data_IF_410482795502
#
_entry.id   IF_410482795502
#
_cell.length_a   1.000
_cell.length_b   1.000
_cell.length_c   1.000
_cell.angle_alpha   90.00
_cell.angle_beta   90.00
_cell.angle_gamma   90.00
#
_symmetry.space_group_name_H-M   'P 1'
#
loop_
_entity.id
_entity.type
_entity.pdbx_description
1 polymer ?
#
# COMPACT_ATOMS: atom_id res chain seq x y z
N UNK A 1 -14.50 31.29 7.72
CA UNK A 1 -14.06 29.57 8.05
C UNK A 1 -14.78 29.03 6.67
N UNK A 2 -13.97 29.25 5.29
CA UNK A 2 -14.17 28.27 4.22
C UNK A 2 -14.13 26.74 4.59
N UNK A 3 -14.44 25.58 4.26
CA UNK A 3 -14.45 24.42 4.00
C UNK A 3 -13.16 24.16 2.94
N UNK A 4 -12.41 24.21 3.01
CA UNK A 4 -11.18 23.54 2.51
C UNK A 4 -11.67 22.40 1.48
N UNK A 5 -12.00 22.52 0.62
CA UNK A 5 -12.67 21.48 -0.27
C UNK A 5 -11.42 20.81 -0.37
N UNK A 6 -10.83 19.87 -0.01
CA UNK A 6 -9.50 18.44 -0.66
C UNK A 6 -10.43 17.67 -1.08
N UNK A 7 -9.66 17.97 -3.32
CA UNK A 7 -10.10 17.09 -3.93
C UNK A 7 -10.24 15.74 -3.39
N UNK A 8 -11.35 15.33 -3.21
CA UNK A 8 -11.76 13.75 -3.47
C UNK A 8 -10.87 12.32 -3.40
N UNK A 9 -9.94 12.76 -2.29
CA UNK A 9 -8.85 12.08 -1.59
C UNK A 9 -9.22 10.47 -2.23
N UNK A 10 -8.16 10.11 -3.46
CA UNK A 10 -7.78 8.91 -4.16
C UNK A 10 -8.21 7.63 -2.56
N UNK A 11 -7.92 8.44 -1.83
CA UNK A 11 -8.07 7.10 -0.65
C UNK A 11 -9.02 6.88 -0.71
N UNK A 12 -10.26 7.54 -0.43
CA UNK A 12 -12.11 6.95 -0.56
C UNK A 12 -11.86 6.23 -1.70
N UNK A 13 -11.31 6.33 -3.30
CA UNK A 13 -12.00 5.50 -4.28
C UNK A 13 -10.68 4.79 -4.21
N UNK A 14 -10.27 3.54 -4.11
CA UNK A 14 -9.27 2.81 -4.01
C UNK A 14 -9.37 1.87 -5.62
N UNK A 15 -9.95 2.12 -6.51
CA UNK A 15 -10.06 1.84 -7.92
C UNK A 15 -9.03 3.42 -8.14
N UNK A 16 -9.75 4.42 -8.34
CA UNK A 16 -8.65 5.65 -8.57
C UNK A 16 -7.65 5.71 -8.69
N UNK A 17 -6.97 5.19 -6.77
CA UNK A 17 -5.83 5.17 -6.61
C UNK A 17 -5.09 4.03 -7.36
N UNK A 18 -5.33 2.91 -7.16
CA UNK A 18 -5.04 1.67 -7.92
C UNK A 18 -4.18 2.27 -9.44
N UNK A 19 -5.59 3.10 -10.28
CA UNK A 19 -5.32 3.18 -11.59
C UNK A 19 -4.33 4.53 -12.06
N UNK A 20 -3.89 5.11 -10.56
CA UNK A 20 -2.64 6.11 -10.95
C UNK A 20 -1.62 5.84 -10.63
N UNK A 21 -0.97 4.83 -9.96
CA UNK A 21 -0.23 4.13 -9.54
C UNK A 21 0.81 4.24 -10.46
N UNK A 22 0.65 3.87 -11.41
CA UNK A 22 1.61 3.49 -13.11
C UNK A 22 2.13 4.90 -13.37
N UNK A 23 1.74 6.15 -12.82
CA UNK A 23 1.43 7.34 -13.37
C UNK A 23 2.69 8.16 -12.24
N UNK A 24 2.24 7.78 -10.67
CA UNK A 24 3.08 8.38 -9.63
C UNK A 24 4.33 7.46 -9.67
N UNK A 25 4.31 6.09 -9.68
CA UNK A 25 5.47 5.51 -9.79
C UNK A 25 6.32 5.84 -11.39
N UNK A 26 5.75 6.03 -12.07
CA UNK A 26 6.39 6.73 -13.39
C UNK A 26 6.65 5.52 -14.80
N UNK A 27 6.43 4.03 -13.85
CA UNK A 27 6.32 2.73 -14.31
C UNK A 27 4.96 2.00 -14.36
N UNK A 28 4.64 1.04 -14.78
CA UNK A 28 3.93 0.12 -14.38
C UNK A 28 4.78 -1.10 -13.73
N UNK A 29 4.01 -1.36 -12.54
CA UNK A 29 4.98 -2.03 -11.65
C UNK A 29 4.34 -3.39 -11.85
N UNK A 30 5.43 -4.75 -11.73
CA UNK A 30 5.20 -5.76 -11.92
C UNK A 30 5.66 -6.58 -10.77
N UNK A 31 4.88 -7.68 -10.45
CA UNK A 31 4.92 -8.84 -9.26
C UNK A 31 5.93 -7.63 -8.12
N UNK A 32 4.94 -6.81 -7.64
CA UNK A 32 5.55 -6.22 -6.58
C UNK A 32 4.60 -5.92 -5.23
N UNK A 33 4.89 -4.81 -4.33
CA UNK A 33 4.06 -4.44 -2.90
C UNK A 33 4.16 -3.07 -3.16
N UNK A 34 2.98 -2.07 -3.66
CA UNK A 34 2.92 -0.94 -3.28
C UNK A 34 2.40 -0.29 -1.94
N UNK A 35 2.87 0.46 -0.98
CA UNK A 35 2.27 0.88 -0.27
C UNK A 35 2.10 2.17 -0.49
N UNK A 36 0.94 2.89 -0.46
CA UNK A 36 0.70 4.03 -0.32
C UNK A 36 0.49 4.78 1.24
N UNK A 37 1.01 6.02 1.63
CA UNK A 37 0.68 6.25 3.05
C UNK A 37 -0.28 7.93 3.16
N UNK A 38 -0.72 7.49 4.31
CA UNK A 38 -1.39 9.38 4.23
C UNK A 38 -1.53 9.61 5.87
N UNK A 39 -1.33 11.03 5.92
CA UNK A 39 -1.67 11.48 7.31
C UNK A 39 -2.09 12.49 6.98
N UNK A 40 -3.24 12.94 7.86
CA UNK A 40 -4.36 14.39 7.99
C UNK A 40 -5.16 14.24 7.09
N UNK A 41 -5.57 13.03 6.43
CA UNK A 41 -6.44 13.05 5.23
C UNK A 41 -5.56 13.28 3.52
N UNK A 42 -4.08 13.02 3.51
CA UNK A 42 -3.63 13.45 2.55
C UNK A 42 -2.87 12.49 2.41
N UNK A 43 -2.42 12.29 1.04
CA UNK A 43 -1.49 11.25 0.92
C UNK A 43 0.10 11.48 0.55
N UNK A 44 0.91 10.78 1.88
CA UNK A 44 2.09 10.80 1.97
C UNK A 44 3.10 10.15 1.24
N UNK A 45 3.95 9.40 0.98
CA UNK A 45 4.81 8.63 0.32
C UNK A 45 4.27 7.45 0.00
N UNK A 46 4.45 7.21 -1.15
CA UNK A 46 4.28 5.82 -2.03
C UNK A 46 5.46 4.76 -1.97
N UNK A 47 5.58 4.07 -1.36
CA UNK A 47 6.76 2.64 -1.08
C UNK A 47 6.13 1.78 -2.29
N UNK A 48 7.86 1.37 -3.07
CA UNK A 48 7.43 0.31 -3.58
C UNK A 48 8.46 -1.03 -3.22
N UNK A 49 8.28 -2.26 -3.20
CA UNK A 49 9.28 -3.61 -2.78
C UNK A 49 9.04 -3.93 -4.46
N UNK A 50 9.88 -5.34 -4.41
CA UNK A 50 9.12 -6.45 -5.04
C UNK A 50 8.64 -7.54 -4.38
N UNK A 51 7.89 -7.93 -4.74
CA UNK A 51 6.98 -9.35 -4.21
C UNK A 51 7.65 -10.54 -3.74
N UNK A 52 8.60 -10.59 -4.76
CA UNK A 52 10.30 -11.75 -3.71
C UNK A 52 10.77 -11.29 -2.71
N UNK A 53 11.09 -10.23 -2.31
CA UNK A 53 11.58 -9.18 -1.55
C UNK A 53 10.66 -8.90 -0.29
N UNK A 54 9.48 -8.79 -0.36
CA UNK A 54 8.53 -8.16 0.03
C UNK A 54 8.25 -9.01 1.75
N UNK A 55 8.52 -10.12 2.07
CA UNK A 55 8.69 -10.62 3.21
C UNK A 55 10.03 -10.62 3.87
N UNK A 56 10.62 -10.06 3.57
CA UNK A 56 11.92 -9.30 4.47
C UNK A 56 12.06 -7.75 4.58
N UNK A 57 11.20 -6.91 3.52
CA UNK A 57 11.13 -5.89 3.58
C UNK A 57 9.85 -5.11 4.62
N UNK A 58 8.92 -6.18 5.13
CA UNK A 58 8.43 -5.45 5.61
C UNK A 58 8.24 -4.38 6.94
N UNK A 59 9.40 -4.97 7.87
CA UNK A 59 9.95 -3.90 8.65
C UNK A 59 10.26 -2.91 8.08
N UNK A 60 11.10 -2.75 7.00
CA UNK A 60 11.85 -1.47 6.48
C UNK A 60 10.36 -0.94 6.21
N UNK A 61 9.89 -1.38 5.48
CA UNK A 61 7.80 -0.23 4.92
C UNK A 61 7.49 -0.45 5.89
N UNK A 62 7.29 -0.57 7.05
CA UNK A 62 6.55 -0.33 8.55
C UNK A 62 7.59 1.11 8.78
N UNK A 63 8.45 0.97 9.21
CA UNK A 63 9.55 1.23 9.76
C UNK A 63 9.85 3.19 8.44
N UNK A 64 9.72 3.19 7.24
CA UNK A 64 9.44 3.85 6.46
C UNK A 64 8.61 4.62 6.18
N UNK A 65 7.16 4.42 6.47
CA UNK A 65 5.84 4.36 6.28
C UNK A 65 5.54 5.37 7.63
N UNK A 66 5.85 4.66 9.09
CA UNK A 66 5.82 5.74 10.24
C UNK A 66 7.17 7.11 10.17
N UNK A 67 8.30 6.70 9.74
CA UNK A 67 9.28 7.85 9.51
C UNK A 67 8.90 8.72 8.43
N UNK A 68 8.30 8.51 7.40
CA UNK A 68 7.39 9.78 6.93
C UNK A 68 6.18 10.59 7.23
N UNK A 69 5.50 10.29 8.90
CA UNK A 69 4.67 10.67 9.53
C UNK A 69 3.35 10.22 9.21
N UNK A 70 3.47 8.80 8.44
CA UNK A 70 2.32 8.11 8.20
C UNK A 70 1.23 7.84 8.90
N UNK A 71 0.20 8.05 9.34
CA UNK A 71 -0.92 7.48 10.50
C UNK A 71 -1.74 6.52 9.92
N UNK A 72 -2.12 6.41 8.46
CA UNK A 72 -2.76 5.52 7.71
C UNK A 72 -2.06 4.86 6.55
N UNK A 73 -2.13 3.75 5.70
CA UNK A 73 -1.56 3.23 4.99
C UNK A 73 -2.76 2.18 3.68
N UNK A 74 -2.51 2.14 2.56
CA UNK A 74 -3.05 1.50 1.51
C UNK A 74 -2.20 0.25 0.93
N UNK A 75 -2.06 -0.89 1.11
CA UNK A 75 -0.91 -1.94 0.31
C UNK A 75 -1.85 -2.24 -0.82
N UNK A 76 -1.01 -2.72 -2.20
CA UNK A 76 -1.41 -2.64 -3.46
C UNK A 76 -0.62 -4.00 -3.75
N UNK A 77 -0.85 -5.18 -3.44
CA UNK A 77 0.27 -6.51 -4.51
C UNK A 77 -0.23 -6.33 -5.60
N UNK A 78 0.48 -6.11 -6.94
CA UNK A 78 0.21 -6.33 -8.46
C UNK A 78 1.20 -7.65 -8.61
N UNK A 79 0.55 -8.86 -9.30
CA UNK A 79 0.97 -9.97 -9.62
C UNK A 79 0.04 -9.96 -10.50
N UNK A 80 0.83 -10.19 -11.78
CA UNK A 80 0.32 -10.39 -12.81
C UNK A 80 0.07 -12.34 -13.42
N UNK A 81 0.56 -13.01 -12.35
CA UNK A 81 0.40 -14.24 -12.72
C UNK A 81 -0.38 -15.09 -11.64
N UNK A 82 -0.48 -14.06 -10.67
CA UNK A 82 -1.16 -15.21 -8.94
C UNK A 82 -2.63 -14.59 -9.26
N UNK A 83 -3.33 -14.40 -10.12
CA UNK A 83 -4.48 -13.99 -10.14
C UNK A 83 -5.70 -15.44 -10.16
N UNK A 84 -4.69 -16.43 -10.75
CA UNK A 84 -5.90 -17.37 -11.00
C UNK A 84 -5.08 -18.86 -10.13
N UNK A 85 -4.47 -18.63 -9.28
CA UNK A 85 -3.51 -19.47 -7.87
C UNK A 85 -4.54 -19.59 -6.74
N UNK A 86 -4.75 -20.61 -5.98
CA UNK A 86 -4.92 -20.73 -4.67
C UNK A 86 -3.87 -20.85 -3.68
N UNK A 87 -2.78 -21.02 -3.78
CA UNK A 87 -1.44 -21.62 -2.97
C UNK A 87 -1.10 -19.55 -3.56
N UNK A 88 -1.39 -19.16 -4.10
CA UNK A 88 -0.43 -17.30 -4.27
C UNK A 88 -1.93 -16.90 -3.43
N UNK A 89 -3.35 -16.77 -3.61
CA UNK A 89 -4.03 -16.12 -2.52
C UNK A 89 -4.16 -16.33 -0.88
N UNK A 90 -3.42 -17.36 -0.73
CA UNK A 90 -2.85 -17.95 0.70
C UNK A 90 -1.69 -16.99 1.14
N UNK A 91 -0.69 -17.35 -0.12
CA UNK A 91 0.83 -16.10 0.02
C UNK A 91 0.52 -14.38 0.53
N UNK A 92 -0.24 -14.59 -0.72
CA UNK A 92 -0.74 -12.43 -0.40
C UNK A 92 -1.28 -12.66 0.96
N UNK A 93 -2.52 -13.60 1.13
CA UNK A 93 -3.07 -13.17 2.75
C UNK A 93 -2.04 -12.97 3.68
N UNK A 94 -1.03 -13.97 3.71
CA UNK A 94 -0.51 -14.13 4.98
C UNK A 94 0.47 -12.93 4.60
N UNK A 95 0.76 -12.61 3.60
CA UNK A 95 1.95 -11.45 3.71
C UNK A 95 1.04 -10.08 4.20
N UNK A 96 -0.24 -9.76 3.82
CA UNK A 96 -0.96 -8.50 4.19
C UNK A 96 -1.19 -8.73 5.57
N UNK A 97 -1.29 -10.06 6.14
CA UNK A 97 -1.47 -9.88 7.74
C UNK A 97 -0.18 -9.75 8.57
N UNK A 98 1.19 -10.26 8.15
CA UNK A 98 2.50 -9.54 8.28
C UNK A 98 2.45 -8.19 8.45
N UNK A 99 2.23 -7.90 7.57
CA UNK A 99 2.61 -6.04 6.64
C UNK A 99 1.51 -5.28 7.89
N UNK A 100 0.49 -5.92 7.74
CA UNK A 100 -0.22 -5.05 9.36
C UNK A 100 -0.22 -5.22 9.97
N UNK A 101 0.18 -6.55 10.77
CA UNK A 101 0.95 -6.18 12.47
C UNK A 101 2.26 -5.25 12.22
N UNK A 102 3.18 -5.26 11.82
CA UNK A 102 4.11 -4.48 11.54
C UNK A 102 4.21 -2.80 11.37
N UNK A 103 3.11 -2.72 10.33
CA UNK A 103 2.41 -1.63 10.74
C UNK A 103 2.02 -1.09 11.88
N UNK A 104 1.33 -1.49 12.14
CA UNK A 104 0.70 -1.76 13.96
C UNK A 104 1.00 -1.21 14.45
N UNK A 105 2.22 -2.23 14.58
CA UNK A 105 3.80 -2.26 15.86
C UNK A 105 4.28 -0.63 15.42
N UNK A 106 4.36 0.06 14.18
CA UNK A 106 4.98 0.85 14.09
C UNK A 106 4.15 2.11 14.19
N UNK A 107 2.84 1.98 14.75
CA UNK A 107 1.98 2.58 14.70
C UNK A 107 1.08 3.79 13.48
N UNK A 108 1.25 3.00 12.29
CA UNK A 108 0.74 3.04 11.16
C UNK A 108 -0.49 2.06 10.86
N UNK A 109 -1.78 2.36 10.56
CA UNK A 109 -2.99 1.54 10.33
C UNK A 109 -3.12 1.01 9.15
N UNK A 110 -2.84 0.25 8.74
CA UNK A 110 -3.26 -0.83 7.12
C UNK A 110 -5.04 -0.57 7.03
N UNK A 111 -5.58 0.14 6.24
CA UNK A 111 -7.22 0.82 6.32
C UNK A 111 -7.15 -0.08 5.05
N UNK A 112 -6.35 -0.76 4.02
CA UNK A 112 -6.94 -1.62 2.76
C UNK A 112 -6.29 -2.13 2.14
N UNK A 113 -6.12 -3.16 1.58
CA UNK A 113 -5.40 -4.41 0.85
C UNK A 113 -5.93 -4.87 -0.30
N UNK A 114 -5.17 -4.38 -1.36
CA UNK A 114 -5.89 -5.06 -2.36
C UNK A 114 -4.63 -5.37 -3.58
N UNK A 115 -4.96 -6.72 -4.35
CA UNK A 115 -4.10 -7.36 -5.26
C UNK A 115 -4.73 -7.82 -6.62
N UNK A 116 -4.26 -6.87 -7.61
CA UNK A 116 -4.38 -6.85 -9.10
C UNK A 116 -3.73 -7.29 -10.16
#
# INVERSE_FOLDING_TARGET
MAPIHHPDSSLDRPGALIAALPAVLGFVPVSSVVLVTAAGGEMGAVLRADLSDAPEKLCQLAGLASASGAEIAIAVIVDDKGAGCPMCADEHRQLMDALTDELADHGVELIAAHVV
#
